data_IF_022041474655
#
_entry.id   IF_022041474655
#
_cell.length_a   1.000
_cell.length_b   1.000
_cell.length_c   1.000
_cell.angle_alpha   90.00
_cell.angle_beta   90.00
_cell.angle_gamma   90.00
#
_symmetry.space_group_name_H-M   'P 1'
#
loop_
_entity.id
_entity.type
_entity.pdbx_description
1 polymer ?
#
# COMPACT_ATOMS: atom_id res chain seq x y z
N UNK A 1 17.49 -4.90 -16.55
CA UNK A 1 17.42 -6.14 -15.87
C UNK A 1 18.31 -6.61 -14.33
N UNK A 2 19.49 -5.87 -14.66
CA UNK A 2 20.14 -6.50 -13.41
C UNK A 2 19.64 -5.74 -11.82
N UNK A 3 19.46 -4.86 -11.82
CA UNK A 3 19.02 -3.68 -10.67
C UNK A 3 17.46 -4.15 -10.42
N UNK A 4 16.98 -5.05 -11.12
CA UNK A 4 16.02 -5.74 -10.39
C UNK A 4 16.12 -7.03 -9.93
N UNK A 5 16.56 -7.74 -10.37
CA UNK A 5 16.88 -8.86 -9.95
C UNK A 5 18.14 -8.80 -8.50
N UNK A 6 18.32 -7.89 -8.50
CA UNK A 6 19.17 -8.12 -7.49
C UNK A 6 18.25 -7.43 -6.20
N UNK A 7 17.03 -6.15 -6.54
CA UNK A 7 16.07 -5.85 -5.73
C UNK A 7 15.24 -7.53 -5.23
N UNK A 8 15.16 -8.28 -5.96
CA UNK A 8 14.44 -9.60 -5.88
C UNK A 8 15.42 -10.11 -4.86
N UNK A 9 16.62 -10.22 -5.01
CA UNK A 9 17.38 -11.10 -3.95
C UNK A 9 17.50 -10.72 -2.63
N UNK A 10 17.25 -9.18 -2.49
CA UNK A 10 17.36 -8.82 -1.48
C UNK A 10 16.28 -8.63 -0.72
N UNK A 11 15.03 -8.44 -1.64
CA UNK A 11 13.69 -8.78 -0.55
C UNK A 11 13.29 -10.60 -0.49
N UNK A 12 14.01 -11.26 -1.15
CA UNK A 12 13.94 -12.40 -0.93
C UNK A 12 14.82 -13.31 0.05
N UNK A 13 15.95 -12.06 0.93
CA UNK A 13 16.26 -12.70 2.18
C UNK A 13 15.55 -12.08 3.53
N UNK A 14 14.47 -11.33 3.21
CA UNK A 14 13.97 -10.55 4.33
C UNK A 14 12.39 -10.69 4.11
N UNK A 15 11.71 -11.43 4.47
CA UNK A 15 9.99 -11.46 4.17
C UNK A 15 9.24 -9.96 5.33
N UNK A 16 10.01 -9.40 6.10
CA UNK A 16 9.61 -8.56 6.34
C UNK A 16 9.82 -7.32 5.70
N UNK A 17 10.96 -7.07 5.30
CA UNK A 17 11.09 -6.34 4.42
C UNK A 17 10.36 -5.85 3.06
N UNK A 18 9.99 -7.47 2.64
CA UNK A 18 9.48 -7.40 1.20
C UNK A 18 7.54 -7.21 1.01
N UNK A 19 7.30 -7.81 2.33
CA UNK A 19 6.23 -7.18 2.90
C UNK A 19 5.77 -5.58 3.12
N UNK A 20 6.69 -4.65 3.53
CA UNK A 20 6.55 -3.70 4.05
C UNK A 20 6.79 -2.24 2.36
N UNK A 21 7.60 -3.70 1.55
CA UNK A 21 7.77 -2.84 0.23
C UNK A 21 6.65 -3.07 -0.48
N UNK A 22 6.36 -4.28 -0.96
CA UNK A 22 4.85 -4.58 -1.53
C UNK A 22 3.47 -4.21 -0.94
N UNK A 23 3.78 -3.52 0.19
CA UNK A 23 2.37 -2.44 1.07
C UNK A 23 2.30 -1.23 0.12
N UNK A 24 3.91 -0.50 0.47
CA UNK A 24 4.41 0.98 -0.18
C UNK A 24 3.38 0.65 -1.91
N UNK A 25 3.72 -0.67 -2.89
CA UNK A 25 3.31 -0.38 -4.26
C UNK A 25 1.77 -0.48 -4.32
N UNK A 26 1.20 -1.68 -3.20
CA UNK A 26 -0.30 -1.39 -2.91
C UNK A 26 -0.85 -0.03 -2.90
N UNK A 27 0.36 0.51 -1.77
CA UNK A 27 -0.61 1.97 -1.28
C UNK A 27 -0.71 2.98 -2.59
N UNK A 28 0.15 2.78 -3.51
CA UNK A 28 0.17 3.41 -4.91
C UNK A 28 -1.06 2.90 -6.07
N UNK A 29 -1.07 1.74 -5.96
CA UNK A 29 -2.13 1.20 -6.54
C UNK A 29 -3.39 1.71 -5.98
N UNK A 30 -3.61 1.32 -4.69
CA UNK A 30 -5.39 1.56 -4.56
C UNK A 30 -5.27 3.23 -4.10
N UNK A 31 -4.32 4.41 -4.26
CA UNK A 31 -4.07 5.49 -4.25
C UNK A 31 -4.95 6.28 -5.33
N UNK A 32 -4.10 5.45 -6.52
CA UNK A 32 -3.94 5.93 -8.54
C UNK A 32 -2.92 6.59 -8.41
N UNK A 33 -2.16 6.96 -7.63
CA UNK A 33 -0.61 7.35 -7.77
C UNK A 33 -0.31 6.58 -8.87
N UNK A 34 -0.13 5.28 -8.67
CA UNK A 34 0.30 4.35 -10.06
C UNK A 34 -0.47 3.70 -10.49
N UNK A 35 -0.87 2.79 -11.97
CA UNK A 35 -1.68 1.96 -12.53
C UNK A 35 -0.86 0.89 -13.39
N UNK A 36 -1.31 -0.07 -13.22
CA UNK A 36 -0.99 -1.24 -14.09
C UNK A 36 -0.96 -0.74 -15.49
N UNK A 37 0.46 -1.27 -16.77
CA UNK A 37 0.30 -0.98 -17.87
C UNK A 37 -0.74 -1.74 -18.71
N UNK A 38 -1.66 -1.66 -19.43
CA UNK A 38 -2.26 -2.51 -19.64
C UNK A 38 -2.04 -3.06 -21.39
N UNK A 39 -0.37 -3.61 -21.53
CA UNK A 39 0.17 -3.65 -22.56
C UNK A 39 0.71 -3.08 -23.71
N UNK A 40 0.01 -2.14 -23.44
CA UNK A 40 0.09 -0.91 -24.45
C UNK A 40 1.45 -0.26 -24.59
N UNK A 41 2.37 -0.03 -25.97
CA UNK A 41 3.37 0.77 -26.20
C UNK A 41 3.55 2.13 -25.70
N UNK A 42 4.18 2.41 -24.90
CA UNK A 42 3.95 3.74 -25.52
C UNK A 42 4.74 4.64 -26.15
N UNK A 43 4.73 6.13 -26.81
CA UNK A 43 5.28 6.58 -28.15
C UNK A 43 6.02 6.51 -28.55
N UNK A 44 6.78 6.20 -29.51
CA UNK A 44 8.18 5.78 -29.97
C UNK A 44 8.85 6.95 -29.42
N UNK A 45 10.02 6.72 -28.53
CA UNK A 45 10.93 8.04 -27.84
C UNK A 45 10.59 8.57 -26.44
N UNK A 46 9.39 7.98 -26.12
CA UNK A 46 8.68 8.85 -24.76
C UNK A 46 8.21 7.59 -24.23
N UNK A 47 9.53 6.44 -23.79
CA UNK A 47 8.83 5.51 -23.01
C UNK A 47 10.01 5.15 -22.23
N UNK A 48 10.06 5.38 -20.74
CA UNK A 48 10.90 4.97 -19.93
C UNK A 48 10.92 4.17 -18.66
N UNK A 49 11.99 3.36 -17.90
CA UNK A 49 11.76 2.39 -17.08
C UNK A 49 12.66 3.06 -16.03
N UNK A 50 11.96 3.50 -14.93
CA UNK A 50 13.05 3.54 -13.93
C UNK A 50 13.28 2.84 -12.81
N UNK A 51 14.56 2.62 -12.59
CA UNK A 51 15.13 1.72 -11.84
C UNK A 51 14.68 2.02 -10.19
N UNK A 52 14.22 1.26 -9.42
CA UNK A 52 14.11 1.43 -8.02
C UNK A 52 14.62 0.62 -7.35
N UNK A 53 14.01 1.16 -5.96
CA UNK A 53 15.07 0.76 -4.59
C UNK A 53 14.56 0.59 -3.46
N UNK A 54 14.27 -0.09 -1.87
CA UNK A 54 14.02 0.17 -1.08
C UNK A 54 14.63 0.82 0.22
N UNK A 55 14.01 2.05 0.54
CA UNK A 55 14.72 2.37 1.84
C UNK A 55 14.08 2.16 2.77
N UNK A 56 14.78 1.58 3.83
CA UNK A 56 14.46 0.87 5.31
C UNK A 56 14.46 2.29 6.44
N UNK A 57 13.57 2.52 6.73
CA UNK A 57 14.16 3.82 8.15
C UNK A 57 13.42 3.20 9.09
N UNK A 58 14.47 2.70 10.52
CA UNK A 58 13.76 1.98 11.69
C UNK A 58 13.71 3.59 12.65
N UNK A 59 12.44 3.43 13.25
CA UNK A 59 11.94 4.62 13.81
C UNK A 59 11.08 3.91 14.59
N UNK A 60 11.65 4.26 16.22
CA UNK A 60 10.67 3.62 17.39
C UNK A 60 9.79 2.09 16.96
N UNK A 61 10.82 1.20 16.32
CA UNK A 61 10.14 -0.03 16.60
C UNK A 61 9.50 -0.27 15.49
N UNK A 62 9.30 0.94 14.61
CA UNK A 62 8.56 -0.01 13.04
C UNK A 62 10.02 0.58 12.21
N UNK A 63 9.17 0.13 11.56
CA UNK A 63 10.46 0.14 10.09
C UNK A 63 9.38 0.69 8.88
N UNK A 64 9.74 1.82 8.49
CA UNK A 64 9.16 2.42 7.37
C UNK A 64 9.85 2.39 6.08
N UNK A 65 9.38 1.88 5.18
CA UNK A 65 9.86 1.37 4.15
C UNK A 65 9.47 3.23 3.11
N UNK A 66 10.57 2.91 1.78
CA UNK A 66 10.23 4.29 1.14
C UNK A 66 10.51 3.53 -0.81
N UNK A 67 10.33 3.73 -1.21
CA UNK A 67 10.24 3.95 -2.63
C UNK A 67 10.93 4.94 -3.38
N UNK A 68 12.30 4.12 -3.88
CA UNK A 68 12.91 5.40 -4.56
C UNK A 68 13.04 5.32 -5.73
N UNK A 69 12.86 6.02 -6.70
CA UNK A 69 13.08 5.97 -8.07
C UNK A 69 13.92 6.67 -8.47
N UNK A 70 15.09 6.16 -9.63
CA UNK A 70 16.22 6.98 -9.58
C UNK A 70 16.20 7.29 -10.87
N UNK A 71 15.91 8.57 -11.36
CA UNK A 71 15.79 9.35 -12.65
C UNK A 71 17.18 9.56 -12.78
N UNK A 72 18.54 9.51 -12.48
CA UNK A 72 19.62 9.53 -12.68
C UNK A 72 20.01 8.40 -13.38
N UNK A 73 19.55 7.32 -13.20
CA UNK A 73 19.81 5.99 -13.94
C UNK A 73 20.40 6.20 -15.60
N UNK A 74 21.11 6.28 -16.12
CA UNK A 74 22.09 6.26 -17.14
C UNK A 74 21.87 4.42 -18.36
N UNK A 75 21.36 4.66 -19.33
CA UNK A 75 21.20 4.00 -20.24
C UNK A 75 21.50 4.61 -21.55
N UNK A 76 22.54 3.73 -22.24
CA UNK A 76 22.67 4.33 -24.03
C UNK A 76 22.86 5.60 -23.84
N UNK A 77 23.86 6.54 -22.19
CA UNK A 77 24.19 8.26 -22.80
C UNK A 77 23.36 8.78 -22.29
N UNK A 78 21.88 8.13 -21.95
CA UNK A 78 20.81 8.96 -21.19
C UNK A 78 20.06 8.88 -20.03
N UNK A 79 19.51 9.75 -19.84
CA UNK A 79 18.68 9.38 -18.13
C UNK A 79 17.51 9.98 -18.27
N UNK A 80 16.33 10.06 -17.26
CA UNK A 80 15.54 11.06 -17.70
C UNK A 80 15.83 11.96 -16.95
N UNK A 81 16.23 12.11 -16.07
CA UNK A 81 16.91 13.61 -15.56
C UNK A 81 17.11 14.82 -16.52
N UNK A 82 18.19 13.92 -17.73
CA UNK A 82 19.11 14.21 -18.57
C UNK A 82 17.84 15.18 -19.68
N UNK A 83 17.06 14.59 -20.15
CA UNK A 83 15.66 14.68 -20.90
C UNK A 83 14.37 16.27 -20.30
N UNK A 84 14.79 15.85 -19.20
CA UNK A 84 13.71 17.07 -17.95
C UNK A 84 13.93 19.00 -17.72
N UNK A 85 13.19 19.30 -18.31
CA UNK A 85 13.83 20.82 -17.92
C UNK A 85 13.77 21.11 -16.72
N UNK A 86 14.75 21.43 -15.73
CA UNK A 86 14.38 21.74 -15.04
C UNK A 86 13.93 23.05 -14.10
N UNK A 87 13.30 23.98 -14.84
CA UNK A 87 12.73 25.07 -14.81
C UNK A 87 13.41 25.92 -13.97
N UNK A 88 12.24 27.48 -13.53
CA UNK A 88 13.24 28.10 -12.68
C UNK A 88 13.15 27.03 -10.75
N UNK A 89 14.01 28.19 -9.86
CA UNK A 89 13.82 27.89 -8.79
C UNK A 89 12.89 28.43 -8.17
N UNK A 90 11.72 27.81 -7.34
CA UNK A 90 10.24 27.92 -7.26
C UNK A 90 11.14 28.06 -5.79
N UNK A 91 12.06 27.41 -5.23
CA UNK A 91 12.13 27.81 -3.21
C UNK A 91 12.36 28.84 -2.91
N UNK A 92 11.39 29.46 -1.87
CA UNK A 92 11.50 30.60 -1.43
C UNK A 92 12.63 30.85 -0.49
N UNK A 93 13.88 31.49 -0.56
CA UNK A 93 14.94 31.74 0.48
C UNK A 93 14.71 31.46 1.90
N UNK A 94 15.66 30.51 1.86
CA UNK A 94 15.31 29.91 3.60
C UNK A 94 15.62 30.96 4.62
N UNK A 95 16.37 31.84 4.37
CA UNK A 95 16.65 32.67 5.50
C UNK A 95 15.80 33.85 5.51
N UNK A 96 15.12 34.31 4.42
CA UNK A 96 13.68 35.00 4.33
C UNK A 96 12.67 33.93 4.74
N UNK A 97 12.27 32.94 4.93
CA UNK A 97 11.72 32.20 5.73
C UNK A 97 11.80 32.62 7.23
N UNK A 98 12.43 31.96 7.58
CA UNK A 98 12.75 31.68 8.82
C UNK A 98 13.03 33.57 9.81
N UNK A 99 13.23 34.30 9.36
CA UNK A 99 12.86 35.79 9.59
C UNK A 99 11.50 36.05 9.46
N UNK A 100 10.73 35.75 8.42
CA UNK A 100 9.46 35.79 8.78
C UNK A 100 8.89 34.60 9.71
N UNK A 101 9.39 33.63 9.87
CA UNK A 101 8.79 32.63 10.94
C UNK A 101 9.29 33.24 11.93
N UNK A 102 10.53 33.87 12.49
CA UNK A 102 10.49 34.63 13.88
C UNK A 102 9.80 36.07 14.35
N UNK A 103 9.02 36.63 13.27
CA UNK A 103 8.39 37.90 13.13
C UNK A 103 7.06 37.72 14.34
N UNK A 104 6.51 36.95 14.26
CA UNK A 104 5.22 36.42 15.31
C UNK A 104 5.51 35.71 16.62
N UNK A 105 5.05 36.26 17.73
CA UNK A 105 5.27 35.13 18.85
C UNK A 105 4.67 33.85 18.44
N UNK A 106 4.02 33.69 17.75
CA UNK A 106 3.03 32.37 17.77
C UNK A 106 2.96 31.73 16.53
N UNK A 107 3.41 30.36 16.13
CA UNK A 107 4.02 30.21 14.69
C UNK A 107 3.16 28.30 14.68
N UNK A 108 2.44 28.11 13.55
CA UNK A 108 1.88 27.15 13.47
C UNK A 108 2.95 26.53 11.73
N UNK A 109 2.78 25.35 12.34
CA UNK A 109 3.50 24.06 11.45
C UNK A 109 2.69 23.06 10.98
N UNK A 110 2.83 22.54 9.87
CA UNK A 110 2.32 21.33 9.37
C UNK A 110 2.87 20.75 8.33
N UNK A 111 2.94 18.70 8.12
CA UNK A 111 3.68 18.85 6.97
C UNK A 111 2.22 18.23 6.09
N UNK A 112 2.63 18.27 5.12
CA UNK A 112 1.75 17.83 4.11
C UNK A 112 2.48 16.14 3.39
N UNK A 113 1.57 15.54 3.89
CA UNK A 113 2.04 13.77 3.46
C UNK A 113 1.62 13.79 2.12
N UNK A 114 2.93 13.39 1.47
CA UNK A 114 3.46 12.55 0.60
C UNK A 114 2.37 14.06 -0.69
N UNK A 115 3.16 14.64 -0.40
CA UNK A 115 2.41 16.11 -1.22
C UNK A 115 2.74 16.14 -2.74
N UNK A 116 4.00 15.64 -3.16
CA UNK A 116 4.06 15.44 -4.16
C UNK A 116 3.10 14.65 -5.18
N UNK A 117 2.67 13.56 -4.83
CA UNK A 117 2.25 12.83 -5.23
C UNK A 117 0.54 13.28 -5.23
N UNK A 118 0.40 14.20 -4.46
CA UNK A 118 -1.24 14.94 -4.92
C UNK A 118 -1.41 15.60 -6.29
N UNK A 119 0.33 15.53 -7.11
CA UNK A 119 0.15 16.62 -8.43
C UNK A 119 0.30 15.35 -9.35
N UNK A 120 -1.00 15.57 -10.24
CA UNK A 120 -1.42 14.85 -11.01
C UNK A 120 -0.11 14.16 -12.38
N UNK A 121 0.65 13.80 -13.28
CA UNK A 121 1.08 13.64 -14.24
C UNK A 121 0.10 13.69 -15.36
N UNK A 122 0.70 14.67 -16.74
CA UNK A 122 -0.23 14.32 -17.90
C UNK A 122 -0.10 12.74 -18.16
N UNK A 123 -1.44 12.63 -18.74
CA UNK A 123 -1.32 11.41 -19.52
C UNK A 123 -0.35 10.76 -20.51
N UNK A 124 0.22 11.85 -21.39
CA UNK A 124 1.41 11.58 -22.50
C UNK A 124 2.63 11.48 -21.24
N UNK A 125 2.93 12.25 -20.31
CA UNK A 125 4.14 11.66 -19.15
C UNK A 125 4.02 10.77 -18.51
N UNK A 126 3.11 10.04 -18.57
CA UNK A 126 3.51 8.70 -17.74
C UNK A 126 4.24 7.64 -18.36
N UNK A 127 4.37 7.62 -19.58
CA UNK A 127 5.07 6.75 -20.23
C UNK A 127 6.68 6.50 -19.82
N UNK A 128 7.15 7.69 -19.31
CA UNK A 128 8.60 8.17 -18.87
C UNK A 128 8.73 8.12 -17.70
N UNK A 129 7.66 7.44 -16.74
CA UNK A 129 7.55 7.84 -15.29
C UNK A 129 7.26 6.02 -15.03
N UNK A 130 7.16 5.18 -15.91
CA UNK A 130 7.12 4.01 -15.67
C UNK A 130 8.05 3.12 -14.97
N UNK A 131 7.71 1.88 -14.01
CA UNK A 131 9.16 0.80 -13.61
C UNK A 131 7.96 -0.44 -13.60
N UNK A 132 9.33 -1.39 -13.27
CA UNK A 132 8.85 -2.70 -13.25
C UNK A 132 9.05 -3.34 -11.50
N UNK A 133 7.18 -3.66 -11.43
CA UNK A 133 7.38 -4.30 -9.89
C UNK A 133 6.86 -5.90 -10.27
N UNK A 134 7.83 -7.04 -9.51
CA UNK A 134 7.31 -8.26 -9.96
C UNK A 134 6.78 -8.61 -8.49
N UNK A 135 5.38 -9.09 -8.57
CA UNK A 135 4.66 -9.11 -7.54
C UNK A 135 4.52 -10.48 -7.18
N UNK A 136 4.91 -11.04 -5.98
CA UNK A 136 4.59 -12.38 -5.20
C UNK A 136 3.34 -13.01 -5.85
N UNK A 137 3.49 -13.92 -6.49
CA UNK A 137 2.39 -15.16 -6.26
C UNK A 137 2.53 -15.77 -4.60
N UNK A 138 2.32 -15.21 -3.46
CA UNK A 138 1.74 -15.63 -2.30
C UNK A 138 0.60 -16.04 -2.78
N UNK A 139 0.05 -16.85 -2.90
CA UNK A 139 -1.56 -16.96 -2.49
C UNK A 139 -2.42 -16.46 -1.61
N UNK A 140 -1.67 -15.33 -1.00
CA UNK A 140 -1.92 -14.45 0.03
C UNK A 140 -3.04 -13.21 -0.56
N UNK A 141 -3.92 -13.56 -1.73
CA UNK A 141 -4.40 -12.68 -2.39
C UNK A 141 -5.98 -13.16 -2.71
N UNK A 142 -6.58 -14.12 -1.94
CA UNK A 142 -8.14 -14.14 -1.80
C UNK A 142 -8.78 -12.83 -0.92
N UNK A 143 -8.17 -11.99 0.00
CA UNK A 143 -8.88 -11.14 1.09
C UNK A 143 -8.07 -10.35 1.20
N UNK A 144 -8.75 -9.18 1.46
CA UNK A 144 -8.90 -7.89 2.21
C UNK A 144 -7.50 -7.69 3.60
N UNK A 145 -6.82 -7.11 4.18
CA UNK A 145 -6.09 -7.16 5.22
C UNK A 145 -6.69 -7.48 6.56
N UNK A 146 -7.56 -6.76 6.75
CA UNK A 146 -8.97 -7.32 7.99
C UNK A 146 -9.18 -8.95 7.66
N UNK A 147 -9.46 -9.22 6.74
CA UNK A 147 -9.71 -10.86 5.94
C UNK A 147 -8.88 -11.51 6.67
N UNK A 148 -7.39 -10.86 6.05
CA UNK A 148 -6.18 -11.65 5.91
C UNK A 148 -5.84 -11.90 7.45
N UNK A 149 -5.95 -11.14 8.32
CA UNK A 149 -5.00 -10.99 9.59
C UNK A 149 -6.09 -12.33 10.84
N UNK A 150 -7.67 -11.72 10.30
CA UNK A 150 -8.42 -12.80 10.83
C UNK A 150 -8.66 -14.44 10.83
N UNK A 151 -8.41 -14.67 9.32
CA UNK A 151 -8.14 -16.18 8.80
C UNK A 151 -6.70 -16.53 9.10
N UNK A 152 -5.48 -15.53 9.16
CA UNK A 152 -4.39 -16.02 9.93
C UNK A 152 -4.86 -16.47 10.85
N UNK A 153 -5.40 -15.37 12.30
CA UNK A 153 -5.89 -16.09 13.86
C UNK A 153 -6.15 -17.12 13.92
N UNK A 154 -7.84 -17.50 12.49
CA UNK A 154 -8.11 -18.27 12.85
C UNK A 154 -7.34 -19.96 12.68
N UNK A 155 -6.39 -19.94 11.50
CA UNK A 155 -5.34 -20.90 11.11
C UNK A 155 -4.49 -20.90 12.49
N UNK A 156 -3.88 -20.13 12.88
CA UNK A 156 -2.73 -19.98 13.82
C UNK A 156 -3.58 -20.95 15.00
N UNK A 157 -4.96 -20.95 15.47
CA UNK A 157 -5.33 -21.30 16.83
C UNK A 157 -6.10 -22.73 16.24
N UNK A 158 -6.69 -23.23 14.95
CA UNK A 158 -7.53 -24.28 14.76
C UNK A 158 -6.71 -24.83 13.66
N UNK A 159 -7.11 -26.07 13.80
CA UNK A 159 -7.12 -27.00 12.00
C UNK A 159 -8.57 -27.02 11.63
N UNK A 160 -8.45 -27.52 10.29
CA UNK A 160 -9.23 -27.63 9.39
C UNK A 160 -10.36 -28.20 9.87
N UNK A 161 -10.36 -29.64 10.69
CA UNK A 161 -10.88 -30.88 11.20
C UNK A 161 -12.02 -30.37 12.19
N UNK A 162 -11.65 -29.32 13.02
CA UNK A 162 -12.17 -28.64 14.01
C UNK A 162 -13.35 -28.07 13.27
N UNK A 163 -13.37 -27.46 11.98
CA UNK A 163 -14.30 -26.43 11.15
C UNK A 163 -15.40 -27.40 11.59
N UNK A 164 -16.98 -26.82 11.61
CA UNK A 164 -18.23 -27.27 11.13
C UNK A 164 -18.64 -26.34 10.66
N UNK A 165 -19.87 -26.81 9.75
CA UNK A 165 -20.91 -25.67 8.78
C UNK A 165 -21.70 -25.35 9.75
N UNK A 166 -21.99 -24.45 10.04
CA UNK A 166 -23.29 -23.64 11.16
C UNK A 166 -24.60 -23.54 9.53
N UNK A 167 -25.47 -24.03 10.01
CA UNK A 167 -26.61 -23.77 8.98
C UNK A 167 -26.92 -22.47 9.22
N UNK A 168 -27.54 -21.84 7.95
CA UNK A 168 -27.80 -20.66 8.40
C UNK A 168 -29.16 -20.54 9.47
N UNK A 169 -30.03 -21.36 9.88
CA UNK A 169 -31.09 -21.15 11.01
C UNK A 169 -30.52 -21.45 12.24
N UNK A 170 -29.41 -21.22 12.48
CA UNK A 170 -28.44 -22.22 13.44
C UNK A 170 -27.60 -20.75 13.77
N UNK A 171 -27.13 -19.53 12.74
CA UNK A 171 -26.09 -19.00 13.00
C UNK A 171 -26.42 -17.45 13.60
N UNK A 172 -26.39 -17.41 14.88
CA UNK A 172 -26.89 -16.13 15.86
C UNK A 172 -26.46 -14.94 14.42
N UNK A 173 -25.38 -14.30 14.26
CA UNK A 173 -24.79 -13.62 13.65
C UNK A 173 -26.01 -13.04 12.28
N UNK A 174 -26.49 -14.13 11.73
CA UNK A 174 -27.19 -13.89 10.72
C UNK A 174 -28.49 -13.09 11.08
N UNK A 175 -28.92 -12.89 12.28
CA UNK A 175 -30.06 -12.14 13.12
C UNK A 175 -29.74 -10.49 12.76
N UNK A 176 -28.32 -10.23 13.12
CA UNK A 176 -27.77 -8.90 13.04
C UNK A 176 -27.77 -8.43 11.60
N UNK A 177 -26.88 -9.35 10.78
CA UNK A 177 -26.65 -8.98 9.20
C UNK A 177 -27.60 -8.58 8.42
N UNK A 178 -29.25 -9.40 8.64
CA UNK A 178 -30.67 -9.44 8.04
C UNK A 178 -31.55 -8.61 8.45
N UNK A 179 -31.05 -7.96 9.59
CA UNK A 179 -32.02 -7.34 10.61
C UNK A 179 -32.76 -7.80 10.99
N UNK A 180 -33.17 -7.31 12.86
CA UNK A 180 -33.82 -8.37 13.48
C UNK A 180 -34.74 -7.16 14.52
N UNK A 181 -35.46 -6.38 15.27
CA UNK A 181 -36.91 -5.73 15.85
C UNK A 181 -35.95 -6.00 17.19
N UNK A 182 -35.36 -5.10 18.45
CA UNK A 182 -34.69 -5.36 19.44
C UNK A 182 -35.63 -5.97 20.46
N UNK A 183 -37.19 -6.42 20.48
CA UNK A 183 -37.63 -7.15 21.52
C UNK A 183 -37.90 -8.80 20.78
N UNK A 184 -37.71 -8.91 19.39
CA UNK A 184 -37.15 -10.13 19.23
C UNK A 184 -36.11 -10.79 19.63
N UNK A 185 -34.68 -9.72 19.70
CA UNK A 185 -33.60 -10.43 20.13
C UNK A 185 -33.92 -10.16 21.19
N UNK A 186 -34.01 -9.76 22.07
CA UNK A 186 -34.35 -9.94 23.58
C UNK A 186 -34.79 -11.10 23.88
N UNK A 187 -35.73 -12.13 23.36
CA UNK A 187 -36.22 -13.35 23.44
C UNK A 187 -35.41 -14.49 22.89
N UNK A 188 -34.79 -13.84 22.10
CA UNK A 188 -34.37 -14.93 21.24
C UNK A 188 -33.22 -15.84 21.55
N UNK A 189 -33.65 -17.13 22.00
CA UNK A 189 -32.40 -18.15 22.67
C UNK A 189 -31.31 -18.51 21.76
N UNK A 190 -31.05 -18.40 20.25
CA UNK A 190 -30.37 -19.09 19.60
C UNK A 190 -29.05 -17.89 20.03
N UNK A 191 -29.44 -16.57 19.58
CA UNK A 191 -28.09 -15.67 20.14
C UNK A 191 -28.34 -15.47 21.26
N UNK A 192 -28.55 -15.69 22.46
CA UNK A 192 -27.97 -15.70 23.85
C UNK A 192 -27.19 -16.74 24.15
N UNK A 193 -27.83 -17.98 23.75
CA UNK A 193 -27.21 -19.15 24.12
C UNK A 193 -25.90 -19.97 22.81
N UNK A 194 -26.28 -19.32 21.81
CA UNK A 194 -26.00 -19.78 21.04
C UNK A 194 -26.55 -21.68 19.96
N UNK A 195 -26.28 -22.26 19.26
CA UNK A 195 -27.17 -23.18 19.04
C UNK A 195 -26.67 -24.55 19.74
N UNK A 196 -28.18 -25.47 20.07
CA UNK A 196 -27.44 -26.39 20.86
C UNK A 196 -26.77 -27.34 20.78
N UNK A 197 -26.50 -27.68 19.31
CA UNK A 197 -24.97 -28.51 18.62
C UNK A 197 -23.71 -28.26 19.52
N UNK A 198 -23.77 -26.50 19.96
CA UNK A 198 -22.33 -26.24 20.34
C UNK A 198 -21.67 -26.37 21.84
N UNK A 199 -22.54 -26.87 22.49
CA UNK A 199 -22.77 -27.06 23.77
C UNK A 199 -22.49 -28.43 24.20
N UNK A 200 -22.12 -29.51 23.35
CA UNK A 200 -21.63 -30.69 22.96
C UNK A 200 -19.89 -31.19 23.00
#
# INVERSE_FOLDING_TARGET
MRRLRALRRQLNRDPEKDQEYSGVIRDYLDRGWAEKVDGTSGPPGRTWYLPHHAVYQHNQGKTKCRMVLDGSAEWNGTSLNNCLDPGPKLQPDLVAVLLRFRRSRIALQADIEKMYLQVRLRLEDRYVFRFLFQERDCGARRWKPFVANRVQEILSRTEPSQWRHSPTADNPADKLSRGCALDTLREDKLWWNGPAWLKE
#
